data_IF_976296206141
#
_entry.id   IF_976296206141
#
_cell.length_a   1.000
_cell.length_b   1.000
_cell.length_c   1.000
_cell.angle_alpha   90.00
_cell.angle_beta   90.00
_cell.angle_gamma   90.00
#
_symmetry.space_group_name_H-M   'P 1'
#
loop_
_entity.id
_entity.type
_entity.pdbx_description
1 polymer ?
#
# COMPACT_ATOMS: atom_id res chain seq x y z
N UNK A 1 34.50 -3.21 -4.94
CA UNK A 1 34.96 -2.93 -3.81
C UNK A 1 35.20 -1.38 -3.52
N UNK A 2 35.04 -1.12 -2.47
CA UNK A 2 35.41 -0.02 -2.06
C UNK A 2 36.71 0.67 -1.78
N UNK A 3 37.37 1.24 -2.71
CA UNK A 3 38.72 1.67 -2.35
C UNK A 3 39.06 3.37 -1.41
N UNK A 4 37.69 3.50 -0.81
CA UNK A 4 38.17 4.36 0.28
C UNK A 4 37.61 4.29 1.74
N UNK A 5 37.79 4.96 2.83
CA UNK A 5 37.46 4.77 3.74
C UNK A 5 35.62 5.51 3.68
N UNK A 6 35.77 6.49 2.72
CA UNK A 6 34.42 7.00 2.64
C UNK A 6 33.40 6.52 1.69
N UNK A 7 33.75 5.46 0.93
CA UNK A 7 33.31 4.76 -0.11
C UNK A 7 32.90 3.52 0.84
N UNK A 8 33.74 3.07 1.73
CA UNK A 8 33.02 1.95 2.64
C UNK A 8 32.04 2.33 3.76
N UNK A 9 31.80 3.18 4.04
CA UNK A 9 31.11 3.81 5.14
C UNK A 9 29.92 4.17 4.62
N UNK A 10 29.96 4.52 2.92
CA UNK A 10 28.67 4.68 2.39
C UNK A 10 28.33 3.34 2.40
N UNK A 11 28.82 2.03 1.89
CA UNK A 11 28.27 0.95 1.47
C UNK A 11 27.55 0.67 2.88
N UNK A 12 27.87 0.43 4.18
CA UNK A 12 27.85 -0.33 5.05
C UNK A 12 26.18 0.60 5.26
N UNK A 13 26.20 2.06 5.04
CA UNK A 13 24.84 3.07 5.06
C UNK A 13 23.98 2.46 3.92
N UNK A 14 24.08 1.81 2.78
CA UNK A 14 23.29 1.64 2.00
C UNK A 14 23.02 0.16 2.35
N UNK A 15 23.54 -0.84 3.17
CA UNK A 15 22.89 -1.74 3.75
C UNK A 15 22.07 -1.59 4.76
N UNK A 16 22.14 -0.62 5.76
CA UNK A 16 21.17 -0.37 6.61
C UNK A 16 20.00 0.35 6.41
N UNK A 17 20.25 0.93 4.95
CA UNK A 17 19.03 1.92 4.43
C UNK A 17 18.33 0.75 3.58
N UNK A 18 18.79 -0.19 3.08
CA UNK A 18 18.30 -1.49 2.45
C UNK A 18 17.50 -2.08 3.19
N UNK A 19 17.89 -2.26 4.05
CA UNK A 19 17.53 -3.09 5.27
C UNK A 19 16.06 -2.80 5.83
N UNK A 20 16.29 -1.04 6.23
CA UNK A 20 15.24 -0.49 6.61
C UNK A 20 14.22 -0.18 5.76
N UNK A 21 13.99 -0.35 4.11
CA UNK A 21 13.38 0.23 3.63
C UNK A 21 12.63 -1.17 2.95
N UNK A 22 13.52 -1.95 3.15
CA UNK A 22 12.79 -3.79 2.39
C UNK A 22 11.94 -3.54 3.81
N UNK A 23 12.21 -3.21 5.05
CA UNK A 23 11.09 -3.84 6.10
C UNK A 23 9.96 -3.06 5.70
N UNK A 24 10.29 -1.29 5.57
CA UNK A 24 8.80 -0.95 5.51
C UNK A 24 8.31 -1.34 4.23
N UNK A 25 8.28 -1.44 2.97
CA UNK A 25 8.00 -2.12 1.94
C UNK A 25 6.91 -3.64 2.44
N UNK A 26 7.59 -4.27 3.38
CA UNK A 26 7.34 -5.59 3.75
C UNK A 26 5.95 -5.32 4.44
N UNK A 27 6.37 -4.17 5.07
CA UNK A 27 5.25 -4.27 6.10
C UNK A 27 3.94 -3.56 5.32
N UNK A 28 3.91 -2.45 4.33
CA UNK A 28 2.57 -1.96 3.77
C UNK A 28 2.29 -3.15 2.88
N UNK A 29 3.20 -4.37 2.47
CA UNK A 29 2.09 -5.27 1.85
C UNK A 29 1.69 -5.99 2.38
N UNK A 30 2.11 -6.78 3.77
CA UNK A 30 1.43 -7.47 4.42
C UNK A 30 0.31 -6.62 5.00
N UNK A 31 0.30 -5.55 5.32
CA UNK A 31 -1.16 -4.77 5.82
C UNK A 31 -1.72 -4.61 4.38
N UNK A 32 -1.46 -4.30 3.32
CA UNK A 32 -2.39 -4.69 2.24
C UNK A 32 -3.09 -5.20 1.79
N UNK A 33 -2.48 -7.25 2.09
CA UNK A 33 -2.77 -8.42 2.36
C UNK A 33 -3.96 -8.92 3.23
N UNK A 34 -3.40 -8.33 4.50
CA UNK A 34 -4.84 -8.07 5.38
C UNK A 34 -5.69 -7.45 4.95
N UNK A 35 -5.96 -5.91 4.76
CA UNK A 35 -6.56 -5.83 3.97
C UNK A 35 -7.85 -6.25 3.25
N UNK A 36 -7.16 -6.91 1.82
CA UNK A 36 -7.55 -8.06 0.60
C UNK A 36 -8.14 -9.17 1.39
N UNK A 37 -7.80 -9.75 2.34
CA UNK A 37 -8.31 -10.79 2.94
C UNK A 37 -9.61 -10.48 3.93
N UNK A 38 -9.22 -9.40 4.54
CA UNK A 38 -10.98 -9.03 5.14
C UNK A 38 -11.69 -8.56 3.73
N UNK A 39 -11.38 -8.06 2.62
CA UNK A 39 -12.90 -7.75 1.83
C UNK A 39 -13.05 -8.95 1.00
N UNK A 40 -12.05 -9.91 1.12
CA UNK A 40 -12.36 -11.24 0.41
C UNK A 40 -13.58 -12.23 0.80
N UNK A 41 -13.61 -11.98 2.75
CA UNK A 41 -13.96 -12.53 3.96
C UNK A 41 -15.61 -11.66 3.68
N UNK A 42 -15.73 -10.26 3.49
CA UNK A 42 -17.13 -9.45 3.21
C UNK A 42 -16.79 -9.13 4.76
N UNK A 43 -15.97 -8.96 5.51
CA UNK A 43 -16.22 -8.60 6.73
C UNK A 43 -16.05 -7.25 7.01
N UNK A 44 -16.69 -6.42 6.46
CA UNK A 44 -17.11 -4.78 6.54
C UNK A 44 -16.35 -4.23 8.19
N UNK A 45 -16.35 -4.66 9.31
CA UNK A 45 -15.69 -4.16 10.09
C UNK A 45 -14.40 -4.53 10.33
N UNK A 46 -13.82 -5.68 9.91
CA UNK A 46 -12.84 -6.13 9.86
C UNK A 46 -11.58 -5.36 8.41
N UNK A 47 -12.76 -5.11 7.43
CA UNK A 47 -11.96 -4.01 6.48
C UNK A 47 -11.36 -3.09 7.01
N UNK A 48 -12.40 -2.19 7.55
CA UNK A 48 -12.17 -1.14 7.80
C UNK A 48 -11.01 -0.63 8.78
N UNK A 49 -10.59 -1.49 9.76
CA UNK A 49 -9.43 -1.76 10.76
C UNK A 49 -8.64 -1.84 10.03
N UNK A 50 -8.66 -2.97 9.00
CA UNK A 50 -7.44 -3.50 8.17
C UNK A 50 -7.04 -2.01 7.54
N UNK A 51 -8.30 -1.58 6.79
CA UNK A 51 -7.66 -0.25 6.21
C UNK A 51 -6.61 0.83 6.93
N UNK A 52 -7.63 1.18 7.77
CA UNK A 52 -6.87 2.17 8.75
C UNK A 52 -5.17 1.60 8.87
N UNK A 53 -5.09 0.45 8.88
CA UNK A 53 -3.31 -0.07 9.15
C UNK A 53 -3.07 0.20 8.03
N UNK A 54 -3.54 -0.30 7.06
CA UNK A 54 -2.93 0.00 5.96
C UNK A 54 -2.77 1.12 5.75
N UNK A 55 -3.68 1.95 5.76
CA UNK A 55 -3.39 3.97 5.36
C UNK A 55 -2.18 4.36 6.39
N UNK A 56 -2.21 3.64 7.58
CA UNK A 56 -0.87 4.12 8.58
C UNK A 56 0.15 3.55 8.04
N UNK A 57 -0.29 2.32 7.51
CA UNK A 57 1.53 1.80 6.92
C UNK A 57 2.07 2.66 5.52
N UNK A 58 1.07 2.77 4.94
CA UNK A 58 1.66 3.36 3.40
C UNK A 58 2.04 4.68 3.73
N UNK A 59 1.24 5.87 4.43
CA UNK A 59 1.16 6.96 4.71
C UNK A 59 2.81 6.88 6.12
N UNK A 60 3.29 6.53 6.44
CA UNK A 60 4.75 6.08 7.25
C UNK A 60 5.87 6.11 5.81
N UNK A 61 5.20 4.97 5.55
CA UNK A 61 6.54 4.82 4.29
C UNK A 61 6.85 5.90 3.17
N UNK A 62 5.44 6.70 3.24
CA UNK A 62 5.41 7.70 2.25
C UNK A 62 6.50 8.71 2.59
N UNK A 63 6.08 8.72 4.20
CA UNK A 63 6.86 10.01 4.83
C UNK A 63 8.48 9.73 5.39
N UNK A 64 8.56 8.41 5.22
CA UNK A 64 10.18 8.18 5.04
C UNK A 64 10.52 7.78 4.20
N UNK A 65 10.27 8.38 2.94
CA UNK A 65 10.65 8.86 1.57
C UNK A 65 10.60 7.14 1.05
N UNK A 66 10.63 5.95 1.78
CA UNK A 66 10.83 4.84 0.68
C UNK A 66 9.51 4.70 -0.33
N UNK A 67 8.69 5.47 -0.43
CA UNK A 67 7.38 5.18 -1.42
C UNK A 67 7.42 6.87 -1.06
N UNK A 68 7.02 7.01 -3.55
CA UNK A 68 7.06 8.70 -3.49
C UNK A 68 5.04 8.59 -2.61
N UNK A 69 4.94 9.85 -2.62
CA UNK A 69 3.08 10.26 -1.76
C UNK A 69 2.29 10.15 -3.21
N UNK A 70 2.74 9.80 -4.56
CA UNK A 70 1.45 9.71 -5.17
C UNK A 70 1.34 8.17 -5.22
N UNK A 71 2.47 7.43 -5.14
CA UNK A 71 1.91 6.21 -4.92
C UNK A 71 1.18 5.50 -3.99
N UNK A 72 1.37 6.51 -3.06
CA UNK A 72 1.02 6.34 -1.63
C UNK A 72 -0.65 6.69 -1.23
N UNK A 73 -0.78 7.85 -2.59
CA UNK A 73 -2.25 8.29 -2.48
C UNK A 73 -2.96 7.62 -3.32
N UNK A 74 -2.69 6.57 -4.19
CA UNK A 74 -3.15 5.96 -5.79
C UNK A 74 -3.34 4.67 -4.60
N UNK A 75 -2.35 4.06 -3.55
CA UNK A 75 -2.89 2.81 -3.05
C UNK A 75 -4.26 3.15 -1.98
N UNK A 76 -3.98 4.18 -1.52
CA UNK A 76 -5.36 4.52 -0.17
C UNK A 76 -6.38 4.82 -1.24
N UNK A 77 -6.42 5.13 -2.22
CA UNK A 77 -7.64 5.47 -3.03
C UNK A 77 -8.33 4.16 -3.14
N UNK A 78 -7.65 3.09 -3.89
CA UNK A 78 -7.84 1.96 -4.25
C UNK A 78 -8.52 1.13 -2.84
N UNK A 79 -7.77 1.18 -2.18
CA UNK A 79 -8.05 0.25 -0.70
C UNK A 79 -9.61 1.19 -0.78
N UNK A 80 -9.62 2.62 -0.96
CA UNK A 80 -10.95 3.29 0.07
C UNK A 80 -12.07 2.91 -0.91
N UNK A 81 -11.77 2.74 -2.40
CA UNK A 81 -12.67 2.46 -3.03
C UNK A 81 -13.15 0.75 -3.20
N UNK A 82 -12.58 0.07 -2.57
CA UNK A 82 -12.45 -1.45 -2.44
C UNK A 82 -13.46 -1.48 -1.20
N UNK A 83 -13.22 -0.81 -0.15
CA UNK A 83 -13.86 -0.81 1.07
C UNK A 83 -15.63 -0.23 0.96
N UNK A 84 -15.56 0.49 0.41
CA UNK A 84 -16.86 1.66 -0.02
C UNK A 84 -17.73 0.68 -0.47
N UNK A 85 -17.16 -0.43 -1.65
CA UNK A 85 -18.13 -0.83 -2.38
C UNK A 85 -18.16 -1.98 -1.77
N UNK A 86 -17.14 -2.40 -0.54
CA UNK A 86 -17.69 -3.88 -0.01
C UNK A 86 -19.01 -3.51 0.80
N UNK A 87 -18.89 -1.99 2.18
CA UNK A 87 -19.65 -1.53 2.83
C UNK A 87 -21.12 -1.32 1.93
N UNK A 88 -20.45 -0.95 0.57
CA UNK A 88 -22.43 -0.82 -0.05
C UNK A 88 -22.77 -2.35 -0.91
N UNK A 89 -22.50 -2.89 -0.38
CA UNK A 89 -22.61 -4.65 -0.53
C UNK A 89 -22.41 -4.88 -1.99
N UNK A 90 -21.71 -4.34 -2.49
CA UNK A 90 -21.79 -4.62 -3.93
C UNK A 90 -20.17 -5.54 -4.59
N UNK A 91 -19.51 -5.64 -3.76
CA UNK A 91 -18.44 -6.38 -3.65
C UNK A 91 -17.76 -6.71 -5.41
N UNK A 92 -18.73 -7.18 -5.83
CA UNK A 92 -18.81 -7.44 -7.23
C UNK A 92 -19.01 -5.84 -7.71
N UNK A 93 -19.73 -5.25 -7.57
CA UNK A 93 -19.67 -4.15 -8.19
C UNK A 93 -18.02 -3.58 -8.23
N UNK A 94 -17.22 -3.73 -7.12
CA UNK A 94 -16.26 -3.37 -7.25
C UNK A 94 -15.87 -3.70 -8.47
N UNK A 95 -15.94 -4.85 -9.01
CA UNK A 95 -15.32 -5.40 -9.53
C UNK A 95 -15.09 -4.51 -10.66
N UNK A 96 -14.99 -4.40 -11.56
CA UNK A 96 -14.84 -3.55 -12.50
C UNK A 96 -15.66 -3.08 -12.81
N UNK A 97 -16.26 -2.68 -13.15
CA UNK A 97 -16.80 -2.15 -13.55
C UNK A 97 -16.27 -1.14 -13.51
N UNK A 98 -16.14 -0.73 -12.63
CA UNK A 98 -15.48 1.30 -12.19
C UNK A 98 -14.76 1.34 -13.86
N UNK A 99 -14.01 0.27 -14.37
CA UNK A 99 -13.32 0.66 -15.15
C UNK A 99 -14.41 0.70 -16.40
N UNK A 100 -14.49 0.11 -16.45
CA UNK A 100 -15.66 -0.23 -17.85
C UNK A 100 -16.56 1.43 -17.78
N UNK A 101 -16.65 1.90 -17.03
CA UNK A 101 -17.99 2.97 -17.38
C UNK A 101 -16.98 3.94 -17.42
N UNK A 102 -15.41 4.41 -17.16
CA UNK A 102 -15.04 5.45 -17.21
C UNK A 102 -14.64 5.19 -18.89
N UNK A 103 -14.07 3.97 -19.53
CA UNK A 103 -14.00 3.81 -21.04
C UNK A 103 -15.34 4.01 -21.19
N UNK A 104 -16.36 3.62 -21.27
CA UNK A 104 -17.08 4.40 -21.94
C UNK A 104 -17.79 5.44 -22.02
N UNK A 105 -17.24 6.22 -21.06
CA UNK A 105 -17.80 7.56 -20.92
C UNK A 105 -17.49 8.14 -22.71
N UNK A 106 -16.43 7.53 -23.18
CA UNK A 106 -16.46 8.25 -24.22
C UNK A 106 -17.38 8.58 -25.30
#
# INVERSE_FOLDING_TARGET
MPNTKSAAKRVRQTKKRNALNNWRKRRVKDAIKGFLAAIAAGDVAGAEKAYRDAASAVDKTASSSTMHRNTAARRKSLMARQLKALQGGGASAAAKPAKGARAKKA
#
